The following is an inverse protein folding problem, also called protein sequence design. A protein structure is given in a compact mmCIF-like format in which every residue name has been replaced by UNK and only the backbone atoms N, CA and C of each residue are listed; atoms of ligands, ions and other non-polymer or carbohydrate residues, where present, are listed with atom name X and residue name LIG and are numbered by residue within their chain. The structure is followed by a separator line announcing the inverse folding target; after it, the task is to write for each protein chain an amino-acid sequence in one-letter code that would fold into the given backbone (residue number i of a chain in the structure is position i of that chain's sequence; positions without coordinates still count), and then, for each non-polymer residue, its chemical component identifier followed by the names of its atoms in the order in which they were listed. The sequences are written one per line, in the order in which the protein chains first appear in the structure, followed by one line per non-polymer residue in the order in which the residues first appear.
data_IF_583236351143
#
_entry.id   IF_583236351143
#
_cell.length_a   1.000
_cell.length_b   1.000
_cell.length_c   1.000
_cell.angle_alpha   90.00
_cell.angle_beta   90.00
_cell.angle_gamma   90.00
#
_symmetry.space_group_name_H-M   'P 1'
#
loop_
_entity.id
_entity.type
_entity.pdbx_description
1 polymer ?
#
# COMPACT_ATOMS: atom_id res chain seq x y z
N UNK A 1 55.17 45.06 -3.90
CA UNK A 1 55.70 44.80 -3.32
C UNK A 1 54.85 44.30 -1.88
N UNK A 2 54.15 42.90 -2.04
CA UNK A 2 52.81 43.10 -1.33
C UNK A 2 53.34 41.75 -0.30
N UNK A 3 53.78 42.07 1.10
CA UNK A 3 53.87 40.62 1.93
C UNK A 3 52.57 40.42 2.87
N UNK A 4 52.84 38.79 2.82
CA UNK A 4 52.41 38.03 3.50
C UNK A 4 52.31 37.67 4.76
N UNK A 5 51.67 37.98 6.27
CA UNK A 5 51.29 37.81 6.92
C UNK A 5 50.53 36.56 7.62
N UNK A 6 51.26 35.39 7.93
CA UNK A 6 51.06 34.49 8.17
C UNK A 6 50.36 34.27 9.98
N UNK A 7 49.15 34.12 10.07
CA UNK A 7 48.74 34.19 11.32
C UNK A 7 48.79 32.66 12.32
N UNK A 8 49.33 31.55 12.87
CA UNK A 8 49.13 30.64 13.34
C UNK A 8 48.94 31.20 15.02
N UNK A 9 47.32 31.06 15.26
CA UNK A 9 47.20 30.83 16.89
C UNK A 9 46.87 29.41 17.60
N UNK A 10 47.79 29.36 18.21
CA UNK A 10 47.71 28.81 19.26
C UNK A 10 46.94 28.55 20.41
N UNK A 11 45.66 28.02 20.70
CA UNK A 11 44.80 28.19 22.17
C UNK A 11 45.07 26.74 22.96
N UNK A 12 45.67 26.60 23.77
CA UNK A 12 45.82 25.61 24.58
C UNK A 12 44.37 25.86 25.60
N UNK A 13 43.51 24.69 25.99
CA UNK A 13 43.11 24.57 26.86
C UNK A 13 43.08 23.57 27.84
N UNK A 14 42.39 24.22 29.42
CA UNK A 14 42.74 23.53 30.45
C UNK A 14 41.94 22.55 30.90
N UNK A 15 43.12 21.67 31.84
CA UNK A 15 41.79 20.27 32.14
C UNK A 15 40.93 21.22 33.15
N UNK A 16 39.25 20.27 33.38
CA UNK A 16 38.77 20.17 34.29
C UNK A 16 38.37 18.51 34.76
N UNK A 17 39.15 17.92 35.72
CA UNK A 17 39.20 16.82 36.16
C UNK A 17 38.21 16.37 36.95
N UNK A 18 37.76 15.22 37.10
CA UNK A 18 36.58 14.63 38.04
C UNK A 18 34.84 14.48 37.87
N UNK A 19 34.40 14.13 37.11
CA UNK A 19 33.31 12.88 37.03
C UNK A 19 33.69 11.51 36.19
N UNK A 20 34.44 10.75 36.70
CA UNK A 20 34.65 9.44 36.07
C UNK A 20 33.07 8.65 37.08
N UNK A 21 32.93 7.24 36.64
CA UNK A 21 31.69 6.59 36.81
C UNK A 21 30.65 6.77 36.61
N UNK A 22 30.10 6.75 35.07
CA UNK A 22 29.09 6.12 34.92
C UNK A 22 28.99 5.92 33.46
N UNK A 23 28.96 4.94 32.84
CA UNK A 23 28.87 4.79 31.23
C UNK A 23 30.21 4.44 30.35
N UNK A 24 30.76 3.12 30.33
CA UNK A 24 31.74 2.77 29.49
C UNK A 24 31.60 1.35 28.90
N UNK A 25 30.29 0.85 28.68
CA UNK A 25 29.82 -0.45 28.57
C UNK A 25 29.07 -0.39 26.85
N UNK A 26 28.71 0.71 26.84
CA UNK A 26 27.98 1.33 25.40
C UNK A 26 28.75 2.19 23.96
N UNK A 27 29.78 2.66 24.61
CA UNK A 27 30.60 3.13 23.33
C UNK A 27 31.58 2.44 22.21
N UNK A 28 31.76 0.77 22.66
CA UNK A 28 32.74 0.33 22.08
C UNK A 28 32.14 -0.79 21.22
N UNK A 29 30.46 -0.92 20.91
CA UNK A 29 30.19 -1.32 20.00
C UNK A 29 29.51 -0.83 18.72
N UNK A 30 29.61 0.90 19.14
CA UNK A 30 29.18 1.17 17.81
C UNK A 30 30.59 1.99 16.82
N UNK A 31 31.81 1.59 17.26
CA UNK A 31 32.92 1.65 16.28
C UNK A 31 33.49 0.38 15.26
N UNK A 32 32.67 -0.95 15.87
CA UNK A 32 33.01 -2.30 15.51
C UNK A 32 32.18 -2.44 13.87
N UNK A 33 30.96 -1.61 14.43
CA UNK A 33 29.45 -1.52 12.96
C UNK A 33 29.85 -0.73 12.30
N UNK A 34 30.47 0.39 12.09
CA UNK A 34 30.87 1.34 11.28
C UNK A 34 32.36 1.50 10.43
N UNK A 35 33.19 0.08 11.11
CA UNK A 35 34.30 -0.69 10.37
C UNK A 35 33.85 -1.70 9.65
N UNK A 36 32.91 -2.36 10.24
CA UNK A 36 32.32 -3.37 9.51
C UNK A 36 31.58 -2.86 7.69
N UNK A 37 30.75 -2.03 8.08
CA UNK A 37 30.23 -1.40 7.11
C UNK A 37 31.04 -0.17 5.57
N UNK A 38 31.77 0.15 5.82
CA UNK A 38 32.56 0.77 5.60
C UNK A 38 33.93 -0.17 4.98
N UNK A 39 33.92 -1.63 5.10
CA UNK A 39 35.26 -2.52 4.18
C UNK A 39 33.98 -3.10 3.38
N UNK A 40 32.48 -3.74 4.22
CA UNK A 40 31.53 -4.02 3.10
C UNK A 40 31.81 -2.96 1.67
N UNK A 41 31.37 -2.00 2.01
CA UNK A 41 31.40 -0.85 0.77
C UNK A 41 32.77 -0.62 -0.24
N UNK A 42 33.86 -0.79 0.45
CA UNK A 42 34.98 -0.67 0.07
C UNK A 42 34.85 -1.88 -1.04
N UNK A 43 34.23 -3.20 -0.72
CA UNK A 43 35.24 -4.34 -1.12
C UNK A 43 33.60 -4.77 -2.48
N UNK A 44 32.45 -3.79 -1.97
CA UNK A 44 31.57 -3.73 -3.28
C UNK A 44 31.70 -3.15 -3.87
N UNK A 45 32.68 -1.59 -4.15
CA UNK A 45 33.11 -0.88 -5.02
C UNK A 45 34.18 -1.43 -5.61
N UNK A 46 35.02 -2.34 -5.34
CA UNK A 46 35.96 -2.98 -6.11
C UNK A 46 35.43 -4.02 -6.55
N UNK A 47 34.32 -4.51 -6.21
CA UNK A 47 34.11 -5.85 -7.00
C UNK A 47 32.98 -5.25 -8.38
N UNK A 48 32.16 -3.95 -8.25
CA UNK A 48 31.97 -3.20 -9.55
C UNK A 48 32.68 -2.45 -10.33
N UNK A 49 33.88 -2.14 -10.20
CA UNK A 49 34.81 -1.35 -10.83
C UNK A 49 35.47 -2.14 -11.75
N UNK A 50 35.85 -3.43 -11.14
CA UNK A 50 36.01 -4.95 -11.84
C UNK A 50 34.97 -5.04 -12.84
N UNK A 51 34.10 -5.51 -12.76
CA UNK A 51 32.98 -5.83 -13.81
C UNK A 51 32.85 -4.69 -14.94
N UNK A 52 32.95 -3.33 -14.37
CA UNK A 52 32.87 -2.14 -15.55
C UNK A 52 34.00 -2.06 -16.69
N UNK A 53 35.35 -2.19 -16.02
CA UNK A 53 37.06 -2.80 -16.71
C UNK A 53 36.82 -3.54 -17.74
N UNK A 54 35.95 -4.68 -17.54
CA UNK A 54 35.68 -5.96 -18.59
C UNK A 54 34.73 -5.44 -19.17
N UNK A 55 34.13 -4.87 -19.75
CA UNK A 55 32.71 -4.68 -20.20
C UNK A 55 33.23 -3.53 -21.12
N UNK A 56 34.18 -2.72 -20.80
CA UNK A 56 34.24 -1.71 -21.69
C UNK A 56 35.83 -2.14 -23.15
N UNK A 57 36.22 -3.84 -22.43
CA UNK A 57 37.35 -4.75 -23.44
C UNK A 57 36.86 -5.33 -24.54
N UNK A 58 35.37 -5.08 -24.12
CA UNK A 58 34.67 -6.17 -25.04
C UNK A 58 33.98 -5.54 -26.32
N UNK A 59 33.75 -3.95 -26.33
CA UNK A 59 33.22 -3.18 -26.99
C UNK A 59 34.21 -2.60 -28.01
N UNK A 60 35.35 -3.26 -28.27
CA UNK A 60 36.65 -2.49 -29.10
C UNK A 60 36.89 -3.20 -29.98
N UNK A 61 36.14 -4.30 -30.37
CA UNK A 61 36.31 -5.35 -31.19
C UNK A 61 35.23 -5.29 -32.59
N UNK A 62 34.55 -4.44 -32.96
CA UNK A 62 33.81 -4.21 -33.66
C UNK A 62 34.06 -2.92 -34.49
N UNK A 63 35.29 -3.19 -35.23
CA UNK A 63 35.41 -2.13 -36.31
C UNK A 63 35.90 -3.05 -37.48
N UNK A 64 35.48 -3.26 -38.58
CA UNK A 64 36.10 -3.64 -39.69
C UNK A 64 35.25 -4.54 -40.81
N UNK A 65 34.38 -3.39 -42.00
CA UNK A 65 34.37 -3.79 -43.17
C UNK A 65 33.56 -3.45 -43.67
N UNK A 66 34.06 -2.79 -44.71
CA UNK A 66 33.49 -1.45 -45.66
C UNK A 66 33.31 -2.05 -47.26
N UNK A 67 32.18 -2.26 -47.42
CA UNK A 67 31.88 -2.44 -48.74
C UNK A 67 30.79 -1.27 -49.22
N UNK A 68 31.32 -0.84 -50.77
CA UNK A 68 30.50 0.42 -50.63
C UNK A 68 29.77 0.10 -51.91
N UNK A 69 28.21 0.45 -52.55
CA UNK A 69 27.14 -0.33 -53.36
C UNK A 69 27.64 0.38 -54.73
N UNK A 70 28.16 -0.10 -55.77
CA UNK A 70 27.98 0.37 -57.48
C UNK A 70 26.74 0.26 -57.51
N UNK A 71 26.62 1.49 -57.94
CA UNK A 71 25.43 1.92 -59.43
C UNK A 71 25.74 1.55 -60.54
N UNK A 72 24.45 0.73 -60.92
CA UNK A 72 23.99 0.85 -62.23
C UNK A 72 22.45 1.34 -62.54
N UNK A 73 22.26 2.43 -63.29
CA UNK A 73 20.93 3.15 -63.82
C UNK A 73 20.56 2.17 -64.66
N UNK A 74 19.71 2.19 -65.74
CA UNK A 74 18.81 1.60 -66.90
C UNK A 74 17.97 1.04 -66.47
N UNK A 75 16.69 0.01 -67.69
CA UNK A 75 16.25 0.95 -67.86
C UNK A 75 14.72 -0.15 -68.05
N UNK A 76 13.20 0.56 -68.25
CA UNK A 76 12.13 -0.45 -69.03
C UNK A 76 11.66 -1.82 -68.75
N UNK A 77 10.52 -1.51 -68.36
CA UNK A 77 9.58 -2.62 -68.75
C UNK A 77 9.39 -4.49 -68.88
N UNK A 78 8.21 -4.74 -67.75
CA UNK A 78 6.99 -5.22 -68.46
C UNK A 78 6.40 -6.16 -67.30
N UNK A 79 5.06 -5.70 -67.58
CA UNK A 79 4.11 -6.71 -67.15
C UNK A 79 4.04 -7.80 -67.49
N UNK A 80 3.81 -8.89 -66.91
CA UNK A 80 2.85 -10.45 -66.92
C UNK A 80 2.61 -10.83 -65.56
N UNK A 81 1.27 -11.37 -65.83
CA UNK A 81 0.43 -11.88 -64.38
C UNK A 81 0.98 -13.42 -64.55
N UNK A 82 0.97 -14.49 -63.36
CA UNK A 82 0.58 -15.53 -63.15
C UNK A 82 1.13 -15.95 -61.53
N UNK A 83 0.58 -16.34 -60.52
CA UNK A 83 -0.48 -17.66 -60.31
C UNK A 83 0.23 -18.56 -60.33
N UNK A 84 0.58 -19.44 -59.11
CA UNK A 84 1.02 -20.27 -58.92
C UNK A 84 1.26 -21.13 -57.59
N UNK A 85 0.09 -21.88 -57.21
CA UNK A 85 -0.31 -22.60 -55.93
C UNK A 85 1.05 -23.45 -55.52
N UNK A 86 1.32 -23.36 -54.14
CA UNK A 86 2.04 -24.98 -53.68
C UNK A 86 2.20 -25.14 -52.45
N UNK A 87 1.14 -25.93 -51.96
CA UNK A 87 1.21 -27.20 -51.05
C UNK A 87 2.79 -27.96 -50.69
N UNK A 88 3.46 -27.85 -49.67
CA UNK A 88 3.98 -29.10 -48.52
C UNK A 88 3.76 -28.74 -47.57
N UNK A 89 2.69 -29.10 -46.41
CA UNK A 89 2.98 -30.96 -46.15
C UNK A 89 3.94 -30.74 -44.98
N UNK A 90 3.53 -31.28 -44.03
CA UNK A 90 4.35 -32.08 -42.49
C UNK A 90 5.27 -32.10 -42.13
N UNK A 91 5.25 -31.85 -40.61
CA UNK A 91 5.83 -33.13 -39.99
C UNK A 91 5.66 -32.66 -38.66
N UNK A 92 4.98 -34.16 -37.96
CA UNK A 92 5.08 -33.64 -36.06
C UNK A 92 6.13 -34.76 -35.71
N UNK A 93 6.34 -34.24 -34.55
CA UNK A 93 6.83 -34.93 -33.47
C UNK A 93 6.44 -34.59 -32.16
N UNK A 94 5.66 -35.52 -31.41
CA UNK A 94 5.62 -35.76 -29.97
C UNK A 94 6.63 -36.39 -29.38
N UNK A 95 6.51 -35.75 -28.67
CA UNK A 95 7.15 -36.88 -27.42
C UNK A 95 6.44 -36.61 -25.82
N UNK A 96 6.45 -38.10 -25.42
CA UNK A 96 5.11 -38.07 -24.15
C UNK A 96 6.41 -38.62 -23.24
N UNK A 97 6.44 -38.19 -21.91
CA UNK A 97 6.20 -39.12 -20.81
C UNK A 97 7.75 -38.47 -20.63
N UNK A 98 7.56 -38.32 -19.07
CA UNK A 98 7.92 -39.11 -17.57
C UNK A 98 7.14 -38.26 -16.50
N UNK A 99 6.36 -39.33 -16.26
CA UNK A 99 5.23 -39.52 -14.58
C UNK A 99 7.30 -39.38 -13.75
N UNK A 100 7.24 -38.91 -12.67
CA UNK A 100 7.74 -39.56 -11.06
C UNK A 100 7.12 -39.47 -10.40
N UNK A 101 6.26 -40.57 -9.87
CA UNK A 101 5.68 -40.54 -8.78
C UNK A 101 6.79 -39.95 -7.23
N UNK A 102 6.74 -39.49 -6.54
CA UNK A 102 7.79 -39.14 -5.33
C UNK A 102 6.54 -39.46 -4.23
N UNK A 103 6.67 -40.84 -3.55
CA UNK A 103 5.77 -41.22 -2.39
C UNK A 103 7.01 -40.68 -1.44
N UNK A 104 6.25 -39.43 -0.38
CA UNK A 104 7.45 -39.20 0.66
C UNK A 104 6.23 -39.40 2.16
N UNK A 105 6.35 -40.97 3.07
CA UNK A 105 5.88 -40.74 4.02
C UNK A 105 5.57 -39.91 5.27
N UNK A 106 4.46 -40.52 5.38
CA UNK A 106 4.28 -39.55 6.93
C UNK A 106 5.05 -39.95 8.18
N UNK A 107 5.26 -38.82 9.22
CA UNK A 107 5.60 -38.83 10.35
C UNK A 107 5.53 -37.72 11.02
N UNK A 108 4.70 -37.48 12.21
CA UNK A 108 4.55 -37.90 13.07
C UNK A 108 4.97 -37.46 14.51
N UNK A 109 5.06 -36.71 15.09
CA UNK A 109 5.03 -35.51 16.10
C UNK A 109 4.10 -34.94 16.74
N UNK A 110 3.22 -34.75 17.12
CA UNK A 110 2.14 -34.34 17.83
C UNK A 110 2.78 -33.83 19.35
N UNK A 111 2.57 -32.67 19.69
CA UNK A 111 3.28 -32.17 20.91
C UNK A 111 1.85 -31.83 21.65
N UNK A 112 1.61 -32.23 22.46
CA UNK A 112 0.60 -31.43 23.25
C UNK A 112 1.63 -30.60 24.18
N UNK A 113 0.53 -29.59 24.36
CA UNK A 113 1.35 -28.61 25.92
C UNK A 113 -0.29 -27.69 26.19
N UNK A 114 -0.67 -29.18 27.16
CA UNK A 114 -2.00 -28.09 27.66
C UNK A 114 -1.38 -27.59 28.55
N UNK A 115 -1.61 -26.17 28.57
CA UNK A 115 -1.74 -25.39 29.66
C UNK A 115 -3.10 -24.44 29.76
N UNK A 116 -4.01 -25.30 30.89
CA UNK A 116 -4.76 -24.58 31.27
C UNK A 116 -4.48 -23.33 32.28
N UNK A 117 -5.25 -22.73 32.12
CA UNK A 117 -4.99 -21.15 33.17
C UNK A 117 -6.46 -20.39 33.50
N UNK A 118 -7.06 -21.49 34.99
CA UNK A 118 -8.08 -20.57 35.10
C UNK A 118 -8.16 -19.06 35.43
N UNK A 119 -8.91 -18.61 34.54
CA UNK A 119 -9.33 -16.93 35.68
C UNK A 119 -10.22 -17.47 36.37
N UNK A 120 -10.61 -16.90 37.45
CA UNK A 120 -11.16 -17.27 38.93
C UNK A 120 -12.35 -15.96 38.14
N UNK A 121 -13.83 -16.03 38.25
CA UNK A 121 -14.79 -15.14 38.21
C UNK A 121 -14.58 -14.47 39.53
N UNK A 122 -14.31 -12.75 39.37
CA UNK A 122 -14.85 -12.32 40.91
C UNK A 122 -16.11 -11.03 39.99
N UNK A 123 -17.41 -11.49 40.59
CA UNK A 123 -18.80 -10.86 40.87
C UNK A 123 -18.36 -10.08 41.99
N UNK A 124 -17.92 -8.70 41.41
CA UNK A 124 -18.57 -7.43 42.87
C UNK A 124 -19.91 -7.22 42.88
N UNK A 125 -20.85 -7.32 43.52
CA UNK A 125 -22.02 -6.73 43.79
C UNK A 125 -21.45 -5.52 44.11
N UNK A 126 -22.02 -4.68 43.80
CA UNK A 126 -22.22 -3.25 44.42
C UNK A 126 -23.86 -2.70 44.23
N UNK A 127 -24.57 -2.93 45.34
CA UNK A 127 -25.68 -2.54 45.69
C UNK A 127 -25.83 -0.48 46.12
N UNK A 128 -26.30 -0.13 45.27
CA UNK A 128 -26.37 1.32 45.69
C UNK A 128 -27.73 1.81 45.88
N UNK A 129 -28.52 1.61 46.33
CA UNK A 129 -29.91 2.36 46.42
C UNK A 129 -29.94 4.04 46.30
N UNK A 130 -30.91 4.26 45.26
CA UNK A 130 -31.01 5.48 45.12
C UNK A 130 -32.95 5.81 45.19
N UNK A 131 -33.24 5.85 46.50
CA UNK A 131 -34.88 6.32 46.31
C UNK A 131 -35.06 7.52 46.27
N UNK A 132 -35.54 7.94 45.14
CA UNK A 132 -35.84 9.59 44.78
C UNK A 132 -37.51 9.12 44.80
N UNK A 133 -37.96 9.62 46.74
CA UNK A 133 -39.59 10.41 46.67
C UNK A 133 -39.55 11.32 46.14
N UNK A 134 -40.24 11.79 45.03
CA UNK A 134 -41.07 13.06 45.00
C UNK A 134 -42.67 13.07 44.91
N UNK A 135 -42.93 13.15 46.51
CA UNK A 135 -43.80 13.73 46.95
C UNK A 135 -44.91 15.07 45.95
N UNK A 136 -45.78 14.25 46.08
CA UNK A 136 -46.93 15.95 45.21
C UNK A 136 -48.40 15.66 46.33
N UNK A 137 -48.31 16.32 46.76
CA UNK A 137 -49.86 16.24 47.66
C UNK A 137 -50.86 16.23 46.71
N UNK A 138 -52.10 15.61 47.25
CA UNK A 138 -53.14 15.36 46.51
C UNK A 138 -54.23 16.41 47.65
N UNK A 139 -55.05 17.04 47.14
CA UNK A 139 -56.54 18.12 47.46
C UNK A 139 -56.83 17.91 46.61
N UNK A 140 -58.05 17.71 47.41
CA UNK A 140 -59.55 17.42 47.14
C UNK A 140 -60.59 18.62 46.87
N UNK A 141 -60.82 19.34 45.98
CA UNK A 141 -62.35 20.10 46.47
C UNK A 141 -62.69 19.83 44.72
N UNK A 142 -63.71 19.86 44.87
CA UNK A 142 -65.09 19.69 44.13
C UNK A 142 -65.24 21.41 43.52
N UNK A 143 -65.75 21.19 41.84
CA UNK A 143 -66.82 20.90 41.14
C UNK A 143 -66.81 21.69 39.86
N UNK A 144 -67.46 20.84 38.87
CA UNK A 144 -68.61 21.29 38.05
C UNK A 144 -67.85 21.68 36.19
N UNK A 145 -68.58 20.77 35.42
CA UNK A 145 -68.94 21.50 34.29
C UNK A 145 -67.67 22.16 33.43
N UNK A 146 -67.14 21.29 32.05
CA UNK A 146 -68.00 21.33 30.69
C UNK A 146 -66.87 20.71 29.61
N UNK A 147 -67.63 20.12 29.34
CA UNK A 147 -67.61 19.53 27.74
C UNK A 147 -66.13 20.15 26.75
N UNK A 148 -65.03 18.86 26.53
CA UNK A 148 -64.10 18.72 25.49
C UNK A 148 -63.68 17.76 25.06
N UNK A 149 -64.06 17.04 24.04
CA UNK A 149 -63.18 15.36 24.03
C UNK A 149 -62.10 15.78 23.09
N UNK A 150 -60.91 16.08 23.97
CA UNK A 150 -59.68 15.55 23.52
C UNK A 150 -58.81 14.46 22.65
N UNK A 151 -59.18 14.17 21.91
CA UNK A 151 -58.80 13.66 21.45
C UNK A 151 -56.94 13.15 20.80
N UNK A 152 -56.38 12.64 22.18
CA UNK A 152 -54.89 12.65 22.10
C UNK A 152 -54.33 11.80 21.26
N UNK A 153 -54.28 12.52 20.07
CA UNK A 153 -53.21 11.86 19.19
C UNK A 153 -51.77 11.64 19.47
N UNK A 154 -51.12 10.49 19.92
CA UNK A 154 -49.98 10.30 20.18
C UNK A 154 -49.08 9.69 18.78
N UNK A 155 -48.76 10.99 18.21
CA UNK A 155 -48.21 10.61 17.28
C UNK A 155 -46.30 10.20 17.74
N UNK A 156 -46.31 9.02 18.01
CA UNK A 156 -44.80 8.54 17.95
C UNK A 156 -44.09 8.91 16.52
N UNK A 157 -43.78 9.79 16.31
CA UNK A 157 -42.78 9.87 15.19
C UNK A 157 -41.60 9.65 15.39
N UNK A 158 -41.26 8.44 15.29
CA UNK A 158 -39.71 7.56 15.24
C UNK A 158 -39.20 8.07 13.96
N UNK A 159 -38.57 8.78 13.42
CA UNK A 159 -37.67 9.37 12.74
C UNK A 159 -36.70 8.58 13.02
N UNK A 160 -36.01 7.63 12.91
CA UNK A 160 -34.69 6.58 13.26
C UNK A 160 -33.97 7.50 12.08
N UNK A 161 -33.48 8.35 12.03
CA UNK A 161 -32.36 8.86 11.21
C UNK A 161 -30.89 8.37 11.32
N UNK A 162 -31.28 7.61 10.29
CA UNK A 162 -29.73 6.41 10.55
C UNK A 162 -28.38 7.36 10.26
N UNK A 163 -27.32 7.22 11.11
CA UNK A 163 -26.29 8.29 11.00
C UNK A 163 -25.85 8.34 9.48
N UNK A 164 -25.55 9.00 8.79
CA UNK A 164 -25.24 9.54 7.42
C UNK A 164 -23.72 9.16 7.90
N UNK A 165 -23.55 8.26 7.18
CA UNK A 165 -21.72 7.67 7.02
C UNK A 165 -20.99 8.17 6.25
N UNK A 166 -20.48 9.53 6.91
CA UNK A 166 -18.92 9.87 5.87
C UNK A 166 -18.51 10.00 5.72
N UNK A 167 -18.16 9.68 4.13
CA UNK A 167 -16.66 9.48 3.54
C UNK A 167 -15.81 10.40 4.09
N UNK A 168 -14.38 9.90 4.30
CA UNK A 168 -13.26 11.01 4.54
C UNK A 168 -12.41 11.24 3.34
N UNK A 169 -12.30 10.16 2.64
CA UNK A 169 -11.68 9.89 1.17
C UNK A 169 -12.37 10.78 0.30
N UNK A 170 -11.44 11.95 -0.43
CA UNK A 170 -12.06 13.08 -0.70
C UNK A 170 -12.21 12.54 -2.36
N UNK A 171 -11.83 11.78 -3.26
CA UNK A 171 -11.85 11.20 -4.12
C UNK A 171 -11.54 9.53 -4.35
N UNK A 172 -12.74 8.57 -3.71
CA UNK A 172 -12.50 7.48 -4.21
C UNK A 172 -12.85 6.67 -5.42
N UNK A 173 -13.95 7.51 -5.66
CA UNK A 173 -14.59 7.00 -7.06
C UNK A 173 -14.10 6.96 -8.33
N UNK A 174 -13.13 8.36 -8.14
CA UNK A 174 -12.65 8.85 -9.48
C UNK A 174 -13.26 9.22 -10.42
N UNK A 175 -14.75 9.25 -10.66
CA UNK A 175 -15.55 9.99 -11.81
C UNK A 175 -15.48 11.40 -11.70
N UNK A 176 -14.80 12.18 -10.78
CA UNK A 176 -14.84 13.95 -11.26
C UNK A 176 -16.05 14.10 -10.53
N UNK A 177 -16.32 15.64 -10.88
CA UNK A 177 -17.58 16.04 -10.55
C UNK A 177 -18.34 16.51 -11.96
N UNK A 178 -19.70 16.85 -11.70
CA UNK A 178 -20.20 17.30 -13.16
C UNK A 178 -19.88 18.72 -13.63
N UNK A 179 -18.60 19.07 -13.43
CA UNK A 179 -18.02 20.11 -13.94
C UNK A 179 -16.82 20.14 -13.57
N UNK A 180 -15.68 19.33 -13.41
CA UNK A 180 -14.72 18.75 -13.57
C UNK A 180 -14.22 17.17 -13.78
N UNK A 181 -13.33 17.15 -14.87
CA UNK A 181 -12.73 16.13 -14.98
C UNK A 181 -12.43 14.55 -14.13
N UNK A 182 -12.27 13.17 -14.40
CA UNK A 182 -12.20 12.25 -13.77
C UNK A 182 -10.55 12.44 -13.53
N UNK A 183 -10.24 12.44 -12.12
CA UNK A 183 -8.89 12.27 -11.71
C UNK A 183 -8.26 11.52 -10.70
N UNK A 184 -7.19 11.45 -10.21
CA UNK A 184 -6.54 10.71 -9.72
C UNK A 184 -6.26 11.98 -8.52
N UNK A 185 -6.48 13.03 -8.15
CA UNK A 185 -5.95 13.83 -7.30
C UNK A 185 -6.76 13.76 -6.18
N UNK A 186 -6.88 13.83 -4.79
CA UNK A 186 -5.35 13.86 -4.39
C UNK A 186 -4.54 12.66 -4.04
N UNK A 187 -4.81 11.68 -4.53
CA UNK A 187 -3.78 10.06 -4.39
C UNK A 187 -2.50 9.94 -4.90
N UNK A 188 -1.89 9.74 -3.83
CA UNK A 188 -0.09 10.01 -4.65
C UNK A 188 0.54 8.75 -4.10
N UNK A 189 1.92 8.58 -5.05
CA UNK A 189 3.14 7.74 -4.73
C UNK A 189 3.55 8.20 -3.52
N UNK A 190 4.43 7.26 -2.88
CA UNK A 190 5.30 7.65 -1.58
C UNK A 190 6.40 7.09 -1.49
N UNK A 191 6.54 6.18 -2.40
CA UNK A 191 8.54 5.54 -2.55
C UNK A 191 8.98 5.59 -3.96
N UNK A 192 8.05 6.54 -4.63
CA UNK A 192 8.27 6.34 -6.10
C UNK A 192 9.38 6.31 -6.99
N UNK A 193 9.78 5.32 -7.27
CA UNK A 193 10.68 5.43 -8.59
C UNK A 193 10.47 4.80 -9.78
N UNK A 194 9.24 3.71 -10.03
CA UNK A 194 9.26 3.21 -10.55
C UNK A 194 7.30 3.04 -11.17
N UNK A 195 6.78 3.68 -10.70
CA UNK A 195 5.11 3.45 -10.25
C UNK A 195 4.59 4.93 -11.22
N UNK A 196 3.42 4.84 -11.57
CA UNK A 196 2.67 5.70 -12.30
C UNK A 196 0.92 5.49 -12.25
N UNK A 197 0.56 6.19 -11.79
CA UNK A 197 -0.70 6.54 -11.42
C UNK A 197 -1.82 7.45 -12.65
N UNK A 198 -2.84 6.63 -13.16
CA UNK A 198 -3.25 7.36 -14.23
C UNK A 198 -5.04 7.04 -14.30
N UNK A 199 -5.99 7.65 -14.54
CA UNK A 199 -7.01 7.19 -14.64
C UNK A 199 -7.26 6.45 -16.15
N UNK A 200 -8.18 5.04 -15.90
CA UNK A 200 -8.57 4.18 -16.72
C UNK A 200 -10.09 4.80 -17.01
N UNK A 201 -10.03 4.91 -18.21
CA UNK A 201 -11.83 5.54 -18.73
C UNK A 201 -12.28 4.29 -19.42
N UNK A 202 -12.05 3.03 -19.06
CA UNK A 202 -12.76 1.94 -19.55
C UNK A 202 -13.88 1.33 -18.43
N UNK A 203 -14.92 1.12 -19.11
CA UNK A 203 -15.78 0.82 -18.02
C UNK A 203 -15.50 -0.56 -17.18
N UNK A 204 -14.87 -1.31 -18.47
CA UNK A 204 -14.71 -2.68 -17.85
C UNK A 204 -13.97 -3.04 -16.48
N UNK A 205 -13.28 -2.02 -17.01
CA UNK A 205 -12.43 -1.99 -15.32
C UNK A 205 -12.44 -0.83 -14.11
N UNK A 206 -13.91 -0.29 -14.42
CA UNK A 206 -14.18 0.36 -13.13
C UNK A 206 -14.76 -0.99 -12.21
N UNK A 207 -15.04 -0.44 -11.09
CA UNK A 207 -16.23 -1.18 -9.83
C UNK A 207 -17.85 -1.06 -10.19
N UNK A 208 -18.33 0.14 -10.14
CA UNK A 208 -19.30 0.41 -10.27
C UNK A 208 -19.77 1.97 -11.60
N UNK A 209 -18.40 2.30 -12.01
CA UNK A 209 -18.94 3.67 -12.24
C UNK A 209 -18.22 3.75 -13.83
N UNK A 210 -17.53 4.78 -14.45
CA UNK A 210 -16.56 4.52 -15.73
C UNK A 210 -15.53 4.38 -15.47
N UNK A 211 -14.52 5.24 -14.58
CA UNK A 211 -13.38 5.35 -13.76
C UNK A 211 -13.01 4.34 -13.19
N UNK A 212 -11.51 4.14 -13.05
CA UNK A 212 -10.71 3.85 -12.25
C UNK A 212 -9.52 3.99 -11.94
N UNK A 213 -8.52 4.11 -10.59
CA UNK A 213 -7.35 4.45 -10.84
C UNK A 213 -6.90 3.53 -11.62
N UNK A 214 -5.52 3.57 -12.26
CA UNK A 214 -4.58 2.37 -12.45
C UNK A 214 -3.84 2.81 -12.07
N UNK A 215 -2.69 1.48 -11.66
CA UNK A 215 -1.70 1.44 -10.88
C UNK A 215 -0.53 0.73 -11.95
N UNK A 216 0.21 1.26 -12.45
CA UNK A 216 1.41 0.48 -12.93
C UNK A 216 2.51 0.85 -13.02
N UNK A 217 3.15 -0.57 -13.25
CA UNK A 217 4.83 -0.92 -11.78
C UNK A 217 5.50 -1.28 -14.05
N UNK A 218 6.68 -0.13 -13.60
CA UNK A 218 7.44 0.29 -14.70
C UNK A 218 8.32 -1.79 -14.93
N UNK A 219 8.53 -1.87 -15.82
CA UNK A 219 9.94 -3.06 -15.85
C UNK A 219 10.63 -3.01 -15.32
N UNK A 220 10.90 -3.42 -14.09
CA UNK A 220 12.19 -3.48 -13.65
C UNK A 220 12.52 -5.47 -13.42
N UNK A 221 13.85 -5.51 -12.49
CA UNK A 221 14.81 -6.97 -11.96
C UNK A 221 13.55 -7.37 -10.89
N UNK A 222 13.27 -6.39 -9.81
CA UNK A 222 13.22 -6.48 -8.60
C UNK A 222 11.61 -6.31 -8.52
N UNK A 223 10.54 -6.79 -7.49
CA UNK A 223 9.26 -6.57 -7.07
C UNK A 223 8.90 -5.16 -6.33
N UNK A 224 8.61 -4.29 -6.49
CA UNK A 224 8.23 -3.38 -6.43
C UNK A 224 7.46 -2.98 -5.48
N UNK A 225 6.87 -2.26 -3.96
CA UNK A 225 5.81 -1.94 -3.28
C UNK A 225 6.09 -0.69 -3.18
N UNK A 226 4.55 0.20 -3.65
CA UNK A 226 4.10 1.48 -3.37
C UNK A 226 3.20 1.58 -2.54
N UNK A 227 2.99 2.55 -2.34
CA UNK A 227 2.27 3.26 -1.63
C UNK A 227 0.94 4.39 -2.42
N UNK A 228 -0.13 3.94 -2.43
CA UNK A 228 -0.83 4.37 -3.29
C UNK A 228 -1.93 5.34 -1.93
N UNK A 229 -1.63 6.69 -1.84
CA UNK A 229 -2.40 6.97 -0.70
C UNK A 229 -3.12 8.35 -0.69
N UNK A 230 -4.25 8.31 0.02
CA UNK A 230 -4.64 9.90 0.01
C UNK A 230 -4.59 10.59 1.58
N UNK A 231 -4.46 11.26 1.56
CA UNK A 231 -4.22 12.46 3.05
C UNK A 231 -5.34 12.69 3.16
N UNK A 232 -5.71 12.60 4.54
CA UNK A 232 -6.82 12.59 5.16
C UNK A 232 -6.84 13.70 5.97
N UNK A 233 -7.92 14.69 6.29
CA UNK A 233 -8.17 15.78 7.26
C UNK A 233 -8.03 15.26 8.26
N UNK A 234 -7.01 15.31 9.29
CA UNK A 234 -7.23 15.15 10.87
C UNK A 234 -8.39 15.94 11.53
N UNK A 235 -8.52 16.98 11.38
CA UNK A 235 -9.64 18.14 11.74
C UNK A 235 -11.28 16.99 11.77
N UNK A 236 -11.60 16.31 10.93
CA UNK A 236 -12.76 15.12 10.52
C UNK A 236 -12.51 14.25 11.47
N UNK A 237 -12.03 14.18 12.13
CA UNK A 237 -11.34 12.73 12.50
C UNK A 237 -11.88 12.76 14.67
N UNK A 238 -12.36 11.91 15.77
CA UNK A 238 -12.47 11.84 16.72
C UNK A 238 -11.13 10.93 17.38
N UNK A 239 -10.39 11.81 18.25
CA UNK A 239 -9.80 10.90 19.04
C UNK A 239 -10.21 9.32 19.45
N UNK A 240 -9.77 8.54 19.26
CA UNK A 240 -10.18 6.87 19.73
C UNK A 240 -11.17 6.21 19.11
N UNK A 241 -11.89 6.93 18.04
CA UNK A 241 -12.83 6.25 17.74
C UNK A 241 -12.28 5.45 16.45
N UNK A 242 -12.95 4.19 16.24
CA UNK A 242 -13.05 3.21 15.01
C UNK A 242 -13.44 3.87 13.93
N UNK A 243 -11.85 3.64 12.95
CA UNK A 243 -12.35 4.09 11.23
C UNK A 243 -12.38 3.05 10.55
N UNK A 244 -12.68 2.59 9.52
CA UNK A 244 -12.59 1.52 8.39
C UNK A 244 -12.49 2.10 7.45
N UNK A 245 -11.38 1.59 6.98
CA UNK A 245 -10.60 2.04 5.48
C UNK A 245 -11.17 0.41 4.68
N UNK A 246 -11.78 1.30 3.42
CA UNK A 246 -11.98 -0.07 2.24
C UNK A 246 -11.60 0.70 1.18
N UNK A 247 -11.07 -0.20 -0.18
CA UNK A 247 -11.01 -0.39 -1.22
C UNK A 247 -10.99 -1.27 -1.93
N UNK A 248 -11.75 -1.22 -3.28
CA UNK A 248 -11.88 -2.36 -4.33
C UNK A 248 -10.91 -2.25 -5.14
N UNK A 249 -10.00 -3.66 -5.33
CA UNK A 249 -8.38 -3.70 -6.07
C UNK A 249 -8.79 -4.60 -7.20
N UNK A 250 -8.28 -4.41 -8.25
CA UNK A 250 -8.48 -5.64 -9.39
C UNK A 250 -6.33 -5.69 -10.20
N UNK A 251 -6.48 -7.11 -10.39
CA UNK A 251 -5.24 -6.96 -11.16
C UNK A 251 -5.11 -7.62 -12.12
N UNK A 252 -3.76 -7.06 -12.89
CA UNK A 252 -3.83 -7.47 -14.74
C UNK A 252 -3.26 -8.65 -14.81
N UNK A 253 -2.27 -9.58 -13.83
CA UNK A 253 -2.15 -10.62 -13.91
C UNK A 253 -1.56 -10.66 -12.04
N UNK A 254 -1.18 -12.25 -12.12
CA UNK A 254 -0.63 -12.59 -10.85
C UNK A 254 0.77 -13.62 -11.43
N UNK A 255 1.47 -13.28 -10.21
CA UNK A 255 2.99 -14.20 -10.08
C UNK A 255 2.44 -15.04 -9.81
N UNK A 256 3.61 -15.98 -10.02
CA UNK A 256 3.50 -17.60 -10.38
C UNK A 256 4.40 -17.69 -8.90
N UNK A 257 3.80 -18.64 -8.02
CA UNK A 257 4.56 -18.74 -6.94
C UNK A 257 6.07 -19.59 -7.19
N UNK A 258 7.12 -18.91 -6.73
CA UNK A 258 8.33 -19.68 -6.54
C UNK A 258 9.23 -19.42 -8.03
N UNK A 259 8.37 -18.36 -9.12
CA UNK A 259 9.15 -17.90 -10.45
C UNK A 259 9.86 -16.67 -10.35
N UNK A 260 10.31 -16.46 -11.23
CA UNK A 260 11.03 -14.96 -11.61
C UNK A 260 9.56 -14.36 -12.67
N UNK A 261 8.65 -14.84 -12.81
CA UNK A 261 7.79 -14.01 -13.65
C UNK A 261 7.17 -12.85 -13.31
N UNK A 262 6.84 -11.94 -14.43
CA UNK A 262 6.17 -10.40 -14.24
C UNK A 262 4.89 -10.63 -13.51
N UNK A 263 4.02 -9.67 -12.86
CA UNK A 263 2.78 -9.95 -12.44
C UNK A 263 2.69 -9.20 -10.87
N UNK A 264 1.48 -9.59 -10.20
CA UNK A 264 1.43 -8.89 -9.12
C UNK A 264 1.35 -9.91 -7.92
N UNK A 265 1.77 -9.78 -6.60
CA UNK A 265 1.85 -10.95 -5.42
C UNK A 265 -0.03 -10.29 -5.09
N UNK A 266 -0.32 -9.16 -4.23
CA UNK A 266 -0.90 -9.05 -3.94
C UNK A 266 -1.33 -7.38 -3.45
N UNK A 267 -1.96 -7.00 -3.06
CA UNK A 267 -2.56 -5.06 -2.68
C UNK A 267 -2.91 -5.30 -1.26
N UNK A 268 -2.76 -4.67 -0.08
CA UNK A 268 -2.91 -4.25 1.18
C UNK A 268 -3.22 -3.11 1.77
N UNK A 269 -4.34 -2.90 2.50
CA UNK A 269 -5.03 -1.67 2.82
C UNK A 269 -4.07 -1.23 4.46
N UNK A 270 -3.67 0.35 4.29
CA UNK A 270 -2.81 0.65 5.97
C UNK A 270 -3.79 2.00 5.91
N UNK A 271 -3.33 2.37 7.61
CA UNK A 271 -3.45 3.72 7.89
C UNK A 271 -2.39 4.12 8.59
N UNK A 272 -2.11 5.21 8.40
CA UNK A 272 -0.53 5.87 8.95
C UNK A 272 -0.89 6.94 9.28
N UNK A 273 -0.31 7.79 10.05
CA UNK A 273 0.63 9.37 10.61
C UNK A 273 1.83 9.46 10.16
N UNK A 274 2.04 10.79 10.16
CA UNK A 274 3.55 11.30 10.29
C UNK A 274 4.23 10.98 9.24
N UNK A 275 5.36 10.43 9.72
CA UNK A 275 6.31 9.62 8.67
C UNK A 275 5.88 7.96 8.62
N UNK A 276 4.59 7.37 8.00
CA UNK A 276 4.34 6.28 7.64
C UNK A 276 4.82 5.49 9.29
N UNK A 277 3.83 6.08 10.26
CA UNK A 277 3.65 5.33 10.96
C UNK A 277 2.61 4.89 11.16
N UNK A 278 2.38 3.44 11.23
CA UNK A 278 1.04 2.29 10.98
C UNK A 278 0.45 2.14 12.24
N UNK A 279 -0.51 2.39 12.04
CA UNK A 279 -1.99 1.75 13.04
C UNK A 279 -2.95 0.96 12.40
N UNK A 280 -3.50 0.15 13.50
CA UNK A 280 -4.48 -0.52 13.48
C UNK A 280 -4.03 -1.89 12.85
N UNK A 281 -5.20 -2.61 11.71
CA UNK A 281 -5.30 -3.98 11.48
C UNK A 281 -5.17 -3.54 9.73
N UNK A 282 -5.14 -4.80 9.08
CA UNK A 282 -5.07 -4.35 7.61
C UNK A 282 -5.00 -5.89 6.94
N UNK A 283 -5.99 -5.95 5.87
CA UNK A 283 -6.52 -7.25 5.65
C UNK A 283 -5.80 -7.14 3.87
N UNK A 284 -5.36 -8.23 3.70
CA UNK A 284 -4.56 -8.41 2.21
C UNK A 284 -5.50 -9.14 1.13
N UNK A 285 -5.38 -8.92 -0.20
CA UNK A 285 -5.86 -9.78 -1.23
C UNK A 285 -4.75 -10.35 -2.11
N UNK A 286 -4.47 -11.46 -2.34
CA UNK A 286 -3.49 -11.94 -3.20
C UNK A 286 -3.93 -11.78 -4.67
N UNK A 287 -3.63 -11.19 -5.54
CA UNK A 287 -3.41 -11.39 -6.78
C UNK A 287 -4.49 -12.54 -7.48
N UNK A 288 -3.98 -13.45 -7.32
CA UNK A 288 -4.38 -14.58 -7.54
C UNK A 288 -6.36 -14.68 -7.71
N UNK A 289 -6.54 -14.42 -6.82
CA UNK A 289 -8.22 -14.29 -6.03
C UNK A 289 -8.73 -12.99 -6.98
N UNK A 290 -8.12 -12.09 -7.34
CA UNK A 290 -8.48 -10.94 -7.76
C UNK A 290 -7.94 -10.51 -8.87
N UNK A 291 -7.50 -11.55 -9.73
CA UNK A 291 -6.98 -11.45 -11.28
C UNK A 291 -8.78 -11.53 -12.39
N UNK A 292 -9.09 -10.34 -12.92
CA UNK A 292 -10.28 -9.97 -14.01
C UNK A 292 -11.31 -10.12 -12.61
N UNK A 293 -11.31 -9.79 -11.95
CA UNK A 293 -12.20 -9.72 -10.53
C UNK A 293 -11.79 -8.22 -9.56
N UNK A 294 -12.76 -8.07 -8.60
CA UNK A 294 -12.31 -7.21 -7.94
C UNK A 294 -12.81 -7.59 -6.68
N UNK A 295 -11.66 -7.32 -5.90
CA UNK A 295 -11.15 -7.65 -4.55
C UNK A 295 -11.44 -6.58 -3.49
N UNK A 296 -11.57 -6.62 -2.57
CA UNK A 296 -11.56 -5.52 -1.55
C UNK A 296 -10.76 -5.77 -0.98
N UNK A 297 -9.74 -4.70 -0.13
CA UNK A 297 -9.37 -4.68 1.09
C UNK A 297 -9.03 -3.52 1.77
N UNK A 298 -9.16 -4.06 3.16
CA UNK A 298 -9.45 -3.34 4.47
C UNK A 298 -8.67 -3.29 5.05
N UNK A 299 -8.77 -1.70 6.20
CA UNK A 299 -7.91 -1.62 7.32
C UNK A 299 -8.68 -1.14 8.33
N UNK A 300 -8.59 -1.66 9.27
CA UNK A 300 -9.65 -0.93 10.90
C UNK A 300 -8.53 -0.32 11.67
N UNK A 301 -9.17 0.98 12.01
CA UNK A 301 -7.55 2.23 12.21
C UNK A 301 -8.00 2.69 13.81
N UNK A 302 -7.71 3.14 14.78
CA UNK A 302 -7.90 4.12 15.77
C UNK A 302 -6.81 4.66 15.70
N UNK A 303 -7.02 5.74 16.16
CA UNK A 303 -5.84 7.38 16.03
C UNK A 303 -6.55 7.77 17.71
N UNK A 304 -5.24 7.84 18.14
CA UNK A 304 -4.90 8.75 19.34
C UNK A 304 -5.04 10.01 19.43
N UNK A 305 -5.55 11.19 20.37
CA UNK A 305 -5.61 12.38 20.10
C UNK A 305 -3.93 13.10 19.57
N UNK A 306 -2.85 12.15 19.95
CA UNK A 306 -1.37 12.76 20.15
C UNK A 306 -1.01 12.30 18.75
N UNK A 307 -1.54 10.80 18.05
CA UNK A 307 -1.48 10.82 16.89
C UNK A 307 -1.93 11.95 15.73
N UNK A 308 -3.35 12.06 16.02
CA UNK A 308 -4.08 13.06 14.78
C UNK A 308 -3.19 14.76 15.35
N UNK A 309 -2.48 14.71 16.30
CA UNK A 309 -2.03 15.97 16.58
C UNK A 309 -0.25 16.02 15.55
N UNK A 310 0.03 14.96 15.31
CA UNK A 310 1.19 14.55 14.85
C UNK A 310 0.88 15.12 13.47
N UNK A 311 -0.95 14.81 12.82
CA UNK A 311 -0.74 15.56 11.11
C UNK A 311 -0.35 14.19 10.91
N UNK A 312 -0.69 14.56 9.12
CA UNK A 312 -0.17 13.72 7.74
C UNK A 312 -0.87 12.33 7.94
N UNK A 313 -2.18 12.24 8.76
CA UNK A 313 -2.88 11.18 8.29
C UNK A 313 -3.20 10.67 7.23
N UNK A 314 -3.22 9.11 7.40
CA UNK A 314 -3.06 8.76 5.78
C UNK A 314 -4.00 7.63 5.27
N UNK A 315 -4.51 6.73 4.56
CA UNK A 315 -5.09 5.48 3.90
C UNK A 315 -4.25 5.55 2.96
N UNK A 316 -3.72 3.73 3.06
CA UNK A 316 -2.70 3.61 1.51
C UNK A 316 -3.42 2.32 1.19
N UNK A 317 -3.23 2.27 0.19
CA UNK A 317 -3.40 0.99 -0.76
C UNK A 317 -1.67 0.56 -1.52
N UNK A 318 -1.57 -0.57 -0.53
CA UNK A 318 0.52 -1.21 -1.01
C UNK A 318 -0.15 -2.46 -1.83
N UNK A 319 0.74 -1.58 -3.06
CA UNK A 319 0.36 -3.24 -4.05
C UNK A 319 1.67 -3.46 -3.95
N UNK A 320 2.09 -4.82 -4.44
CA UNK A 320 3.42 -5.81 -4.84
C UNK A 320 3.48 -6.41 -5.62
N UNK A 321 4.13 -5.70 -6.70
CA UNK A 321 4.01 -5.96 -8.45
C UNK A 321 5.16 -5.88 -9.14
N UNK A 322 5.63 -6.39 -10.30
CA UNK A 322 6.46 -5.88 -11.19
C UNK A 322 6.03 -6.40 -12.81
N UNK A 323 6.43 -5.63 -13.22
CA UNK A 323 6.29 -5.78 -14.48
C UNK A 323 5.01 -5.68 -15.28
N UNK A 324 3.57 -5.08 -14.45
CA UNK A 324 2.29 -5.16 -14.38
C UNK A 324 1.40 -4.16 -14.03
N UNK A 325 0.04 -4.30 -14.22
CA UNK A 325 -0.80 -3.11 -13.92
C UNK A 325 -1.79 -3.39 -12.74
N UNK A 326 -2.49 -2.67 -12.02
CA UNK A 326 -3.58 -3.09 -11.30
C UNK A 326 -4.87 -2.03 -11.41
N UNK A 327 -5.55 -1.91 -10.61
CA UNK A 327 -6.73 -0.43 -10.83
C UNK A 327 -7.19 -0.58 -9.26
N UNK A 328 -7.43 0.09 -8.67
CA UNK A 328 -8.19 0.65 -7.11
C UNK A 328 -9.33 1.23 -7.58
N UNK A 329 -10.74 0.96 -7.38
CA UNK A 329 -11.56 2.40 -6.81
C UNK A 329 -12.76 1.86 -5.84
N UNK A 330 -14.06 2.60 -5.59
CA UNK A 330 -14.47 2.68 -4.54
C UNK A 330 -13.69 2.64 -3.28
N UNK A 331 -12.95 3.77 -2.88
CA UNK A 331 -12.30 3.77 -1.64
C UNK A 331 -12.65 4.60 -0.59
N UNK A 332 -13.20 3.90 0.54
CA UNK A 332 -14.28 4.67 1.69
C UNK A 332 -13.28 4.60 2.72
N UNK A 333 -13.59 5.67 2.98
CA UNK A 333 -12.56 6.00 5.23
C UNK A 333 -13.78 6.36 5.70
N UNK A 334 -14.01 6.18 6.71
CA UNK A 334 -15.63 6.17 7.53
C UNK A 334 -15.32 5.81 9.04
N UNK A 335 -15.92 6.49 10.10
CA UNK A 335 -16.07 5.87 10.94
C UNK A 335 -17.16 4.99 11.56
N UNK A 336 -16.40 3.60 11.93
CA UNK A 336 -17.24 2.55 12.41
C UNK A 336 -18.68 3.05 12.67
#
# INVERSE_FOLDING_TARGET
MTKLYVLSAVIQAPFCKDLQLYTWKTALRSRASVKLHLCLFFSILKMVARNLLAALVALSLLETSGASPCKPSTTESLSVSASETLTVSSTSESTTSAISEVTTTSTGTATEDTTTSDLTTTATDLTASGTSTTTVDTTTSSTTTDTTSMTISTTTSSTSTQPTVTNLCSNGDFEGSADEAPTIEPWELRNNQVVTLSIEDDETYAYRSKHSMRVTFAPTTYTASDFVSEQIDASKMEANALYVFTAKVRFNKAKASGTDETGCSSAKAYCSYGQLQFVGTADQVYAADAIDTWGTVTATCQFTQAQLEVGNVRTSVVYVCRDSYGWMDDAKFAKA
#
